data_IF_017663947759
#
_entry.id   IF_017663947759
#
_cell.length_a   1.000
_cell.length_b   1.000
_cell.length_c   1.000
_cell.angle_alpha   90.00
_cell.angle_beta   90.00
_cell.angle_gamma   90.00
#
_symmetry.space_group_name_H-M   'P 1'
#
loop_
_entity.id
_entity.type
_entity.pdbx_description
1 polymer ?
#
# COMPACT_ATOMS: atom_id res chain seq x y z
N UNK A 1 62.59 7.84 7.49
CA UNK A 1 61.70 8.31 6.42
C UNK A 1 59.94 7.70 6.75
N UNK A 2 59.49 9.06 7.08
CA UNK A 2 58.33 9.11 8.11
C UNK A 2 56.69 7.92 7.23
N UNK A 3 56.55 7.16 8.26
CA UNK A 3 55.17 6.21 8.40
C UNK A 3 54.31 6.81 8.92
N UNK A 4 53.71 8.17 8.89
CA UNK A 4 52.73 9.00 9.77
C UNK A 4 51.61 9.87 8.76
N UNK A 5 51.31 9.60 7.85
CA UNK A 5 50.36 10.66 6.76
C UNK A 5 49.34 9.47 6.41
N UNK A 6 49.01 8.55 6.71
CA UNK A 6 47.56 7.39 6.35
C UNK A 6 46.63 7.31 7.50
N UNK A 7 46.62 7.95 8.47
CA UNK A 7 45.75 7.45 9.95
C UNK A 7 44.95 8.56 9.99
N UNK A 8 44.48 9.50 9.10
CA UNK A 8 44.02 10.61 9.54
C UNK A 8 43.12 10.64 8.74
N UNK A 9 42.70 10.30 7.21
CA UNK A 9 41.31 10.23 5.93
C UNK A 9 40.39 9.03 6.76
N UNK A 10 40.57 7.67 7.66
CA UNK A 10 39.21 6.97 7.47
C UNK A 10 38.52 7.20 8.55
N UNK A 11 38.78 8.62 9.46
CA UNK A 11 37.77 8.93 10.87
C UNK A 11 36.36 9.91 10.50
N UNK A 12 36.43 10.16 9.60
CA UNK A 12 35.62 11.27 8.53
C UNK A 12 34.30 10.75 7.95
N UNK A 13 34.34 9.68 7.72
CA UNK A 13 32.89 8.96 6.72
C UNK A 13 32.27 7.99 7.41
N UNK A 14 32.58 8.10 8.79
CA UNK A 14 31.59 7.16 9.61
C UNK A 14 30.02 7.54 10.49
N UNK A 15 29.92 9.57 9.93
CA UNK A 15 28.99 10.02 10.48
C UNK A 15 27.75 10.98 9.82
N UNK A 16 27.77 10.08 8.85
CA UNK A 16 26.70 10.31 7.86
C UNK A 16 25.71 9.50 7.55
N UNK A 17 24.64 8.67 8.65
CA UNK A 17 23.89 8.03 8.26
C UNK A 17 22.88 7.67 9.50
N UNK A 18 22.88 8.30 10.20
CA UNK A 18 21.92 8.34 11.27
C UNK A 18 20.82 9.08 10.35
N UNK A 19 19.92 8.08 10.14
CA UNK A 19 18.24 8.33 9.53
C UNK A 19 17.75 9.06 10.85
N UNK A 20 17.30 10.39 11.05
CA UNK A 20 16.86 11.10 11.83
C UNK A 20 15.47 10.14 11.94
N UNK A 21 15.45 9.48 12.74
CA UNK A 21 13.81 9.00 13.04
C UNK A 21 13.60 10.08 14.01
N UNK A 22 13.13 11.35 13.24
CA UNK A 22 12.34 11.55 14.22
C UNK A 22 11.13 11.52 15.58
N UNK A 23 11.22 12.21 16.67
CA UNK A 23 10.77 11.34 17.58
C UNK A 23 9.23 11.51 17.39
N UNK A 24 8.20 10.73 17.66
CA UNK A 24 7.23 10.71 17.57
C UNK A 24 6.41 12.42 18.22
N UNK A 25 5.95 12.92 17.02
CA UNK A 25 5.17 14.67 17.16
C UNK A 25 3.83 13.73 18.39
N UNK A 26 3.73 14.76 19.26
CA UNK A 26 2.39 14.67 20.02
C UNK A 26 1.54 15.35 18.95
N UNK A 27 1.62 15.42 17.78
CA UNK A 27 0.33 15.62 16.56
C UNK A 27 -0.72 14.36 16.73
N UNK A 28 -1.99 14.67 16.99
CA UNK A 28 -2.80 14.00 17.05
C UNK A 28 -3.21 13.53 15.33
N UNK A 29 -2.91 11.66 14.97
CA UNK A 29 -2.86 11.58 13.74
C UNK A 29 -4.54 12.04 12.96
N UNK A 30 -4.35 12.13 11.86
CA UNK A 30 -5.51 13.20 11.18
C UNK A 30 -6.45 11.60 11.13
N UNK A 31 -7.83 11.40 11.18
CA UNK A 31 -8.62 10.84 11.19
C UNK A 31 -8.50 9.50 9.98
N UNK A 32 -8.12 8.22 10.05
CA UNK A 32 -8.23 7.69 8.50
C UNK A 32 -9.23 7.41 8.33
N UNK A 33 -10.57 7.09 8.49
CA UNK A 33 -11.29 7.38 7.51
C UNK A 33 -12.36 8.77 6.34
N UNK A 34 -11.42 9.83 7.27
CA UNK A 34 -11.62 10.96 6.33
C UNK A 34 -10.61 11.08 5.53
N UNK A 35 -11.75 11.37 4.08
CA UNK A 35 -10.13 11.91 3.19
C UNK A 35 -9.64 12.98 3.50
N UNK A 36 -8.09 12.49 3.06
CA UNK A 36 -7.33 13.66 2.86
C UNK A 36 -6.25 13.36 1.97
N UNK A 37 -5.93 14.68 0.79
CA UNK A 37 -4.83 14.51 0.14
C UNK A 37 -3.53 14.01 1.03
N UNK A 38 -2.63 13.57 0.28
CA UNK A 38 -1.10 13.60 0.21
C UNK A 38 -0.42 13.90 -0.26
N UNK A 39 0.01 14.93 0.40
CA UNK A 39 1.13 16.04 0.23
C UNK A 39 2.29 15.71 -0.35
N UNK A 40 2.93 14.77 -0.49
CA UNK A 40 4.39 14.21 -0.70
C UNK A 40 5.42 14.53 -2.24
N UNK A 41 6.08 15.02 -2.45
CA UNK A 41 6.46 15.87 -3.56
C UNK A 41 6.47 14.58 -4.45
N UNK A 42 6.36 13.37 -4.97
CA UNK A 42 6.44 12.37 -5.63
C UNK A 42 4.51 11.91 -6.08
N UNK A 43 3.70 12.34 -5.17
CA UNK A 43 2.90 11.82 -5.37
C UNK A 43 1.90 12.62 -7.19
N UNK A 44 2.12 14.03 -7.06
CA UNK A 44 1.38 14.57 -8.22
C UNK A 44 1.75 13.54 -9.74
N UNK A 45 3.08 13.12 -9.71
CA UNK A 45 3.16 12.63 -10.96
C UNK A 45 2.93 11.71 -11.09
N UNK A 46 2.92 10.47 -10.21
CA UNK A 46 2.57 9.63 -10.04
C UNK A 46 0.74 9.29 -10.37
N UNK A 47 0.08 10.20 -9.26
CA UNK A 47 -1.48 10.46 -9.04
C UNK A 47 -2.05 10.48 -10.67
N UNK A 48 -0.83 11.65 -11.03
CA UNK A 48 -1.74 11.82 -12.82
C UNK A 48 -1.34 10.36 -13.76
N UNK A 49 -0.36 9.65 -13.34
CA UNK A 49 -0.39 8.11 -14.41
C UNK A 49 -1.61 7.70 -13.20
N UNK A 50 -1.93 7.37 -12.52
CA UNK A 50 -3.67 6.43 -11.95
C UNK A 50 -4.20 6.69 -12.42
N UNK A 51 -4.54 8.63 -12.59
CA UNK A 51 -6.16 8.66 -13.25
C UNK A 51 -5.71 8.57 -14.56
N UNK A 52 -5.07 8.62 -15.22
CA UNK A 52 -4.63 8.29 -17.22
C UNK A 52 -4.79 6.83 -17.20
N UNK A 53 -4.50 5.73 -16.31
CA UNK A 53 -4.87 4.43 -16.54
C UNK A 53 -6.14 4.26 -15.68
N UNK A 54 -6.75 4.88 -15.09
CA UNK A 54 -8.24 4.80 -14.44
C UNK A 54 -9.26 5.22 -15.10
N UNK A 55 -9.10 6.39 -15.56
CA UNK A 55 -10.56 6.90 -15.64
C UNK A 55 -11.05 6.30 -17.60
N UNK A 56 -12.39 6.39 -17.39
CA UNK A 56 -12.31 5.38 -18.98
C UNK A 56 -11.93 4.34 -19.49
N UNK A 57 -11.39 3.67 -18.40
CA UNK A 57 -10.45 2.69 -18.88
C UNK A 57 -11.28 0.93 -18.65
N UNK A 58 -10.99 0.06 -19.28
CA UNK A 58 -11.62 -1.24 -19.08
C UNK A 58 -11.08 -1.84 -17.95
N UNK A 59 -11.52 -2.23 -17.04
CA UNK A 59 -10.77 -2.65 -15.84
C UNK A 59 -11.39 -4.07 -15.31
N UNK A 60 -10.54 -5.06 -15.46
CA UNK A 60 -10.99 -6.23 -14.89
C UNK A 60 -10.82 -6.73 -13.53
N UNK A 61 -9.40 -6.10 -13.12
CA UNK A 61 -9.19 -6.25 -11.98
C UNK A 61 -8.57 -4.50 -11.08
N UNK A 62 -8.90 -4.48 -10.14
CA UNK A 62 -8.90 -2.87 -9.61
C UNK A 62 -7.50 -3.70 -8.47
N UNK A 63 -6.24 -2.68 -8.33
CA UNK A 63 -5.67 -2.81 -7.50
C UNK A 63 -5.77 -1.60 -6.58
N UNK A 64 -6.07 -1.51 -5.09
CA UNK A 64 -6.20 -0.39 -4.59
C UNK A 64 -5.11 -0.82 -3.51
N UNK A 65 -4.15 0.46 -2.85
CA UNK A 65 -3.17 -0.08 -1.75
C UNK A 65 -2.19 1.71 -1.77
N UNK A 66 -0.84 1.16 -1.69
CA UNK A 66 0.10 1.89 -1.38
C UNK A 66 1.61 1.75 -1.95
N UNK A 67 2.59 1.87 -1.59
CA UNK A 67 4.06 1.61 -2.32
C UNK A 67 4.13 0.46 -2.78
N UNK A 68 3.39 -0.63 -2.04
CA UNK A 68 4.03 -2.21 -2.08
C UNK A 68 3.07 -2.26 -3.31
N UNK A 69 1.31 -1.87 -3.33
CA UNK A 69 0.33 -2.33 -4.84
C UNK A 69 1.23 -1.69 -6.03
N UNK A 70 2.09 0.05 -5.94
CA UNK A 70 2.60 0.38 -6.91
C UNK A 70 3.92 -0.16 -7.37
N UNK A 71 4.31 -0.59 -6.95
CA UNK A 71 5.80 -1.31 -7.35
C UNK A 71 5.62 -2.86 -7.55
N UNK A 72 4.07 -3.22 -8.39
CA UNK A 72 3.56 -4.33 -8.83
C UNK A 72 4.27 -3.72 -10.95
N UNK A 73 4.27 -2.03 -10.76
CA UNK A 73 4.33 -1.92 -12.25
C UNK A 73 5.48 -1.38 -12.38
N UNK A 74 7.02 -1.46 -11.07
CA UNK A 74 8.24 -1.55 -11.01
C UNK A 74 9.04 -2.50 -11.10
N UNK A 75 9.25 -2.98 -9.63
CA UNK A 75 9.98 -3.99 -9.18
C UNK A 75 9.48 -5.46 -9.68
N UNK A 76 7.71 -5.62 -9.68
CA UNK A 76 6.86 -6.81 -10.40
C UNK A 76 6.92 -6.57 -11.57
N UNK A 77 7.22 -5.73 -12.56
CA UNK A 77 6.74 -5.40 -13.79
C UNK A 77 6.66 -6.33 -14.78
N UNK A 78 7.79 -7.24 -14.92
CA UNK A 78 7.36 -8.04 -15.72
C UNK A 78 6.64 -9.45 -15.14
N UNK A 79 5.68 -9.78 -14.06
CA UNK A 79 4.93 -10.13 -13.35
C UNK A 79 3.75 -9.89 -14.20
N UNK A 80 3.38 -8.62 -13.53
CA UNK A 80 2.25 -7.70 -13.68
C UNK A 80 1.98 -7.63 -15.36
N UNK A 81 3.09 -7.26 -16.24
CA UNK A 81 3.03 -7.36 -17.79
C UNK A 81 2.07 -9.13 -18.11
N UNK A 82 2.97 -9.85 -17.50
CA UNK A 82 2.22 -11.49 -17.75
C UNK A 82 1.24 -11.80 -17.39
N UNK A 83 0.75 -11.44 -17.02
CA UNK A 83 -0.21 -12.09 -15.51
C UNK A 83 -1.50 -11.19 -15.55
N UNK A 84 -1.38 -9.58 -15.24
CA UNK A 84 -2.32 -8.93 -14.98
C UNK A 84 -2.78 -8.06 -16.45
N UNK A 85 -2.15 -7.11 -16.77
CA UNK A 85 -2.32 -7.19 -18.21
C UNK A 85 -3.24 -7.38 -19.30
N UNK A 86 -2.91 -8.58 -19.21
CA UNK A 86 -3.99 -9.55 -20.15
C UNK A 86 -5.85 -9.59 -19.39
N UNK A 87 -5.39 -9.64 -18.23
CA UNK A 87 -6.40 -9.40 -17.26
C UNK A 87 -7.33 -8.01 -17.09
N UNK A 88 -6.88 -6.76 -17.73
CA UNK A 88 -7.12 -5.70 -17.92
C UNK A 88 -6.83 -4.96 -16.31
N UNK A 89 -6.08 -5.23 -15.77
CA UNK A 89 -5.66 -4.29 -14.57
C UNK A 89 -5.30 -3.32 -14.66
N UNK A 90 -5.79 -2.97 -13.27
CA UNK A 90 -5.80 -1.31 -13.05
C UNK A 90 -5.23 -1.25 -11.69
N UNK A 91 -3.68 -0.32 -11.67
CA UNK A 91 -2.94 -0.19 -10.31
C UNK A 91 -2.88 1.06 -10.11
N UNK A 92 -4.19 0.86 -8.51
CA UNK A 92 -4.38 2.22 -8.26
C UNK A 92 -3.30 2.86 -7.25
N UNK A 93 -2.49 2.21 -6.72
CA UNK A 93 -1.26 2.25 -5.78
C UNK A 93 -0.77 3.36 -5.92
N UNK A 94 -0.18 4.03 -4.95
CA UNK A 94 0.67 5.31 -4.13
C UNK A 94 1.33 5.17 -3.29
N UNK A 95 2.50 5.55 -3.40
CA UNK A 95 3.65 5.52 -2.84
C UNK A 95 3.18 6.36 -1.53
N UNK A 96 3.40 6.16 -0.32
CA UNK A 96 3.39 6.35 0.98
C UNK A 96 1.57 6.79 1.21
N UNK A 97 0.91 6.56 0.55
CA UNK A 97 -0.71 6.72 0.87
C UNK A 97 -1.23 5.61 1.85
N UNK A 98 -1.75 6.61 2.95
CA UNK A 98 -2.89 5.91 4.24
C UNK A 98 -4.13 5.72 3.67
N UNK A 99 -4.92 5.22 4.25
CA UNK A 99 -6.19 5.24 3.97
C UNK A 99 -6.94 6.39 4.12
N UNK A 100 -6.37 7.43 4.53
CA UNK A 100 -7.43 8.86 3.90
C UNK A 100 -7.07 9.66 2.71
N UNK A 101 -5.81 9.03 2.18
CA UNK A 101 -5.20 9.26 0.76
C UNK A 101 -5.96 8.57 0.00
N UNK A 102 -5.99 7.41 0.65
CA UNK A 102 -6.64 6.26 -0.42
C UNK A 102 -7.91 6.73 -0.93
N UNK A 103 -8.56 7.41 -0.05
CA UNK A 103 -10.16 7.36 0.38
C UNK A 103 -10.07 8.85 -0.45
N UNK A 104 -10.01 9.94 -0.25
CA UNK A 104 -9.00 11.22 -1.13
C UNK A 104 -9.47 10.99 -2.92
N UNK A 105 -8.46 9.43 -3.16
CA UNK A 105 -7.91 9.47 -4.59
C UNK A 105 -9.53 9.06 -4.86
N UNK A 106 -10.25 8.16 -4.04
CA UNK A 106 -11.48 7.22 -4.61
C UNK A 106 -12.12 8.73 -5.21
N UNK A 107 -12.84 9.38 -3.92
CA UNK A 107 -13.06 10.44 -4.30
C UNK A 107 -13.37 11.28 -5.52
N UNK A 108 -12.18 12.31 -5.55
CA UNK A 108 -11.66 12.54 -6.71
C UNK A 108 -11.76 12.01 -8.00
N UNK A 109 -11.53 11.13 -8.15
CA UNK A 109 -11.81 10.22 -9.56
C UNK A 109 -12.95 9.69 -9.77
N UNK A 110 -14.09 9.54 -8.61
CA UNK A 110 -15.21 8.18 -8.46
C UNK A 110 -15.06 7.34 -9.07
N UNK A 111 -13.53 6.55 -9.26
CA UNK A 111 -13.44 5.49 -9.51
C UNK A 111 -13.87 5.23 -11.06
N UNK A 112 -13.64 5.74 -12.03
CA UNK A 112 -15.06 6.23 -12.84
C UNK A 112 -13.88 5.39 -14.34
N UNK A 113 -13.84 4.07 -13.75
CA UNK A 113 -13.57 2.73 -14.80
C UNK A 113 -14.99 2.67 -16.25
N UNK A 114 -14.61 2.16 -17.20
CA UNK A 114 -15.42 1.66 -18.18
C UNK A 114 -16.21 0.72 -18.38
N UNK A 115 -15.43 -0.69 -17.03
CA UNK A 115 -15.84 -1.42 -17.27
C UNK A 115 -15.95 -1.57 -15.36
N UNK A 116 -17.15 -2.64 -14.90
CA UNK A 116 -16.83 -2.83 -13.31
C UNK A 116 -15.60 -3.67 -13.36
N UNK A 117 -14.77 -3.83 -12.34
CA UNK A 117 -14.00 -4.83 -11.85
C UNK A 117 -14.82 -6.13 -11.59
N UNK A 118 -14.20 -7.22 -12.16
CA UNK A 118 -14.56 -8.25 -11.47
C UNK A 118 -14.06 -8.52 -10.23
N UNK A 119 -13.04 -8.27 -9.63
CA UNK A 119 -12.12 -8.34 -8.72
C UNK A 119 -11.40 -6.71 -7.91
N UNK A 120 -11.69 -6.76 -6.93
CA UNK A 120 -10.67 -5.39 -5.97
C UNK A 120 -9.63 -6.08 -5.35
N UNK A 121 -8.73 -5.79 -5.25
CA UNK A 121 -7.50 -6.29 -4.60
C UNK A 121 -7.15 -4.79 -3.51
N UNK A 122 -7.56 -5.28 -2.09
CA UNK A 122 -7.34 -3.88 -1.19
C UNK A 122 -5.88 -4.60 -0.31
N UNK A 123 -4.63 -3.53 -0.30
CA UNK A 123 -3.67 -3.99 0.47
C UNK A 123 -3.61 -2.34 1.02
N UNK A 124 -3.82 -1.91 2.69
CA UNK A 124 -4.04 -0.86 2.88
C UNK A 124 -3.61 -0.89 4.59
N UNK A 125 -2.98 0.39 4.98
CA UNK A 125 -2.75 0.50 6.17
C UNK A 125 -1.21 0.34 6.94
N UNK A 126 -0.49 0.02 6.46
CA UNK A 126 1.43 -0.18 6.68
C UNK A 126 2.26 1.19 6.75
N UNK A 127 1.12 2.28 6.29
CA UNK A 127 1.73 3.78 5.91
C UNK A 127 0.54 4.07 7.43
N UNK A 128 -0.43 3.71 7.67
CA UNK A 128 -1.15 4.59 9.20
C UNK A 128 -0.41 4.25 10.55
N UNK A 129 0.49 2.61 10.30
CA UNK A 129 0.93 2.32 11.46
C UNK A 129 2.34 2.32 11.56
N UNK A 130 2.90 2.57 10.80
CA UNK A 130 4.27 2.83 10.22
C UNK A 130 4.87 4.16 10.06
N UNK A 131 4.48 4.91 9.19
CA UNK A 131 4.68 5.86 8.88
C UNK A 131 4.26 7.22 9.14
N UNK A 132 5.43 8.02 9.45
CA UNK A 132 5.22 9.79 9.96
C UNK A 132 4.76 9.94 11.79
N UNK A 133 4.52 11.04 11.40
CA UNK A 133 3.52 11.91 12.79
C UNK A 133 2.86 11.04 13.33
N UNK A 134 2.98 10.78 14.16
CA UNK A 134 1.65 10.00 14.92
C UNK A 134 1.27 8.35 14.17
N UNK A 135 2.04 7.41 15.01
CA UNK A 135 1.39 5.90 14.29
C UNK A 135 -0.31 5.68 14.75
N UNK A 136 -1.37 5.93 13.97
CA UNK A 136 -2.50 5.00 14.46
C UNK A 136 -2.72 3.94 14.87
N UNK A 137 -3.28 3.84 15.63
CA UNK A 137 -3.56 2.46 16.63
C UNK A 137 -4.35 1.39 15.55
N UNK A 138 -4.23 0.36 16.06
CA UNK A 138 -4.58 -0.85 14.57
C UNK A 138 -6.16 0.08 14.34
N UNK A 139 -7.24 -0.36 15.83
CA UNK A 139 -8.42 -0.28 15.58
C UNK A 139 -8.85 1.41 14.89
N UNK A 140 -7.87 2.27 14.86
CA UNK A 140 -8.21 3.44 13.64
C UNK A 140 -7.90 3.05 12.43
N UNK A 141 -6.56 2.79 12.16
CA UNK A 141 -6.71 1.96 10.98
C UNK A 141 -7.49 1.09 9.97
N UNK A 142 -8.14 -0.22 10.88
CA UNK A 142 -9.39 -0.75 10.71
C UNK A 142 -10.70 0.15 10.31
N UNK A 143 -10.86 1.30 11.00
CA UNK A 143 -11.96 2.16 10.26
C UNK A 143 -11.58 2.59 8.93
N UNK A 144 -10.46 2.88 8.68
CA UNK A 144 -9.96 3.44 7.85
C UNK A 144 -10.21 2.46 6.34
N UNK A 145 -9.80 1.25 6.58
CA UNK A 145 -9.54 -0.39 5.41
C UNK A 145 -11.06 -0.23 5.40
N UNK A 146 -12.11 -0.30 6.56
CA UNK A 146 -13.15 -0.54 6.48
C UNK A 146 -14.13 0.20 5.38
N UNK A 147 -13.91 1.61 5.59
CA UNK A 147 -14.17 2.94 4.52
C UNK A 147 -14.33 2.58 3.32
N UNK A 148 -12.76 2.43 2.88
CA UNK A 148 -12.26 2.25 1.53
C UNK A 148 -13.26 0.38 1.19
N UNK A 149 -13.47 -0.29 1.71
CA UNK A 149 -14.01 -1.45 1.46
C UNK A 149 -15.03 -1.20 1.08
N UNK A 150 -16.23 -0.62 1.52
CA UNK A 150 -17.48 0.16 1.58
C UNK A 150 -17.77 0.34 0.69
N UNK A 151 -16.83 1.76 -0.04
CA UNK A 151 -16.94 2.70 -0.74
C UNK A 151 -16.36 1.46 -2.13
N UNK A 152 -15.62 0.78 -2.04
CA UNK A 152 -15.53 -0.09 -3.42
C UNK A 152 -16.90 -0.94 -3.61
N UNK A 153 -17.43 -1.59 -2.70
CA UNK A 153 -18.43 -2.16 -2.55
C UNK A 153 -19.38 -1.62 -3.24
N UNK A 154 -19.80 -0.56 -2.90
CA UNK A 154 -21.09 0.21 -3.05
C UNK A 154 -20.81 0.91 -4.50
N UNK A 155 -19.63 0.99 -4.99
CA UNK A 155 -19.23 1.50 -6.29
C UNK A 155 -19.15 0.28 -7.25
N UNK A 156 -18.71 -0.65 -7.05
CA UNK A 156 -18.79 -2.37 -7.62
C UNK A 156 -19.02 -3.41 -7.21
N UNK A 157 -20.99 -3.33 -7.02
CA UNK A 157 -21.69 -4.15 -5.94
C UNK A 157 -21.61 -5.63 -6.49
N UNK A 158 -21.13 -5.97 -7.74
CA UNK A 158 -20.76 -7.16 -8.24
C UNK A 158 -19.39 -7.61 -8.12
N UNK A 159 -18.49 -7.00 -7.75
CA UNK A 159 -16.99 -7.30 -7.60
C UNK A 159 -16.84 -8.09 -6.14
N UNK A 160 -15.92 -9.07 -6.10
CA UNK A 160 -15.22 -9.93 -5.40
C UNK A 160 -14.09 -8.95 -4.79
N UNK A 161 -14.32 -8.60 -3.54
CA UNK A 161 -13.12 -7.58 -2.64
C UNK A 161 -12.16 -8.74 -2.03
N UNK A 162 -11.24 -8.84 -2.31
CA UNK A 162 -9.74 -9.86 -1.71
C UNK A 162 -9.21 -8.54 -0.91
N UNK A 163 -9.23 -8.28 0.22
CA UNK A 163 -8.52 -7.54 1.50
C UNK A 163 -7.47 -8.64 1.83
N UNK A 164 -6.22 -7.86 1.70
CA UNK A 164 -5.18 -8.80 2.08
C UNK A 164 -5.02 -8.19 3.75
N UNK A 165 -3.90 -8.61 3.89
CA UNK A 165 -3.29 -8.68 5.82
C UNK A 165 -2.67 -7.25 5.29
N UNK A 166 -2.18 -6.33 6.30
CA UNK A 166 -1.79 -5.33 6.57
C UNK A 166 0.28 -5.76 6.76
N UNK A 167 0.59 -5.30 5.63
CA UNK A 167 2.10 -5.67 6.03
C UNK A 167 2.75 -5.06 6.95
N UNK A 168 3.94 -5.42 7.77
CA UNK A 168 4.58 -4.83 8.98
C UNK A 168 5.62 -3.37 8.34
N UNK A 169 5.57 -3.09 9.16
CA UNK A 169 6.53 -1.77 8.23
C UNK A 169 7.62 -1.79 9.08
N UNK A 170 8.00 -2.57 9.45
CA UNK A 170 9.67 -2.43 9.75
C UNK A 170 10.53 -3.18 8.90
N UNK A 171 12.11 -3.15 8.70
CA UNK A 171 12.82 -3.63 8.59
C UNK A 171 12.91 -4.93 9.22
N UNK A 172 12.29 -5.96 9.49
CA UNK A 172 12.67 -6.95 10.57
C UNK A 172 14.20 -7.63 9.69
N UNK A 173 15.33 -7.51 10.76
CA UNK A 173 16.15 -8.13 10.77
C UNK A 173 16.54 -9.69 9.79
N UNK A 174 17.00 -9.86 8.97
CA UNK A 174 16.83 -11.31 7.97
C UNK A 174 16.95 -12.14 8.84
N UNK A 175 18.10 -11.81 10.41
CA UNK A 175 18.35 -13.42 11.18
C UNK A 175 16.30 -13.71 12.02
N UNK A 176 15.47 -12.83 11.75
CA UNK A 176 14.00 -13.42 12.44
C UNK A 176 13.03 -14.10 11.29
N UNK A 177 14.05 -14.37 9.94
CA UNK A 177 12.97 -14.82 9.06
C UNK A 177 13.69 -16.35 9.21
N UNK A 178 14.42 -16.88 9.88
CA UNK A 178 15.12 -18.37 9.43
C UNK A 178 13.98 -19.51 10.33
N UNK A 179 12.76 -19.58 10.76
CA UNK A 179 11.31 -20.53 11.03
C UNK A 179 10.33 -19.72 10.80
N UNK A 180 9.99 -18.97 10.41
CA UNK A 180 8.53 -18.37 10.63
C UNK A 180 7.78 -18.53 9.46
N UNK A 181 6.88 -19.40 8.49
CA UNK A 181 5.83 -18.83 7.52
C UNK A 181 5.47 -18.03 7.56
N UNK A 182 5.39 -16.95 7.09
CA UNK A 182 4.18 -15.95 7.30
C UNK A 182 3.40 -15.98 6.12
N UNK A 183 1.88 -16.37 7.10
CA UNK A 183 0.60 -16.93 6.24
C UNK A 183 0.27 -15.50 5.80
N UNK A 184 -0.08 -14.94 4.46
CA UNK A 184 -1.18 -13.83 3.87
C UNK A 184 -1.88 -14.76 4.08
N UNK A 185 -3.03 -14.04 4.93
CA UNK A 185 -4.51 -14.30 4.95
C UNK A 185 -4.94 -13.64 4.28
N UNK A 186 -5.84 -13.96 3.27
CA UNK A 186 -6.35 -13.12 2.56
C UNK A 186 -7.92 -13.50 2.90
N UNK A 187 -8.70 -12.38 3.01
CA UNK A 187 -10.36 -12.43 2.97
C UNK A 187 -10.78 -12.25 1.72
N UNK A 188 -11.57 -12.66 1.42
CA UNK A 188 -12.60 -12.36 0.66
C UNK A 188 -13.92 -12.48 1.08
N UNK A 189 -14.72 -10.86 0.60
CA UNK A 189 -15.86 -10.36 1.08
C UNK A 189 -16.85 -10.47 0.03
N UNK A 190 -17.73 -11.17 -0.35
CA UNK A 190 -18.59 -11.05 -1.52
C UNK A 190 -19.92 -10.99 -1.10
N UNK A 191 -20.99 -10.22 -1.54
CA UNK A 191 -22.12 -9.79 -1.24
C UNK A 191 -23.43 -10.76 -1.91
N UNK A 192 -23.00 -11.83 -1.21
CA UNK A 192 -23.93 -13.11 -1.04
C UNK A 192 -23.82 -14.68 -0.63
N UNK A 193 -23.01 -14.45 0.70
CA UNK A 193 -22.89 -15.53 1.18
C UNK A 193 -22.70 -15.10 2.96
N UNK A 194 -23.87 -16.57 2.91
CA UNK A 194 -23.64 -16.58 4.68
C UNK A 194 -22.55 -17.51 5.16
N UNK A 195 -21.81 -16.83 6.11
CA UNK A 195 -20.53 -17.32 6.42
C UNK A 195 -19.30 -16.63 5.74
N UNK A 196 -18.06 -16.56 6.42
CA UNK A 196 -16.31 -16.20 5.89
C UNK A 196 -16.01 -17.21 5.35
N UNK A 197 -15.72 -17.16 3.79
CA UNK A 197 -15.15 -17.85 2.89
C UNK A 197 -13.42 -17.83 3.18
N UNK A 198 -12.98 -18.46 4.29
CA UNK A 198 -11.59 -18.44 4.22
C UNK A 198 -10.73 -19.00 3.34
N UNK A 199 -10.19 -18.76 2.58
CA UNK A 199 -8.89 -19.34 1.30
C UNK A 199 -7.51 -19.14 1.94
N UNK A 200 -7.51 -19.92 2.51
CA UNK A 200 -6.06 -19.65 3.14
C UNK A 200 -4.64 -19.74 1.62
N UNK A 201 -4.16 -18.82 1.21
CA UNK A 201 -2.93 -18.50 -0.05
C UNK A 201 -2.01 -18.85 0.82
N UNK A 202 -1.00 -19.86 0.77
CA UNK A 202 0.04 -19.77 1.52
C UNK A 202 1.12 -19.41 0.82
N UNK A 203 1.92 -18.32 0.30
CA UNK A 203 3.11 -17.93 -0.65
C UNK A 203 4.18 -18.25 0.25
N UNK A 204 4.78 -18.90 -0.32
CA UNK A 204 6.25 -19.32 0.72
C UNK A 204 7.27 -18.41 -0.08
N UNK A 205 7.83 -17.75 0.85
CA UNK A 205 8.90 -17.13 0.04
C UNK A 205 10.26 -17.82 -0.12
#
# INVERSE_FOLDING_TARGET
MNASVFSAAFLLLSLASSAVYAAPSDEVPDPPDVPKLNTQPWVPARYKAVRENLLGKECGILFVGDSITECWEREGAALWKRLFVPMKAVNFGVSGDRTDSMLWRMEDTGLAVRTSPRYCILLAGTNNIGLWKGRQPAEQTVKGIREIAVRLLKRFPETRLILMEVTPYAPIPIAHCAGGRRRLTVYCAGLSFRGPLFCPLTVAC
#
